data_IF_982964215704
#
_entry.id   IF_982964215704
#
_cell.length_a   1.000
_cell.length_b   1.000
_cell.length_c   1.000
_cell.angle_alpha   90.00
_cell.angle_beta   90.00
_cell.angle_gamma   90.00
#
_symmetry.space_group_name_H-M   'P 1'
#
loop_
_entity.id
_entity.type
_entity.pdbx_description
1 polymer ?
#
# COMPACT_ATOMS: atom_id res chain seq x y z
N UNK A 1 24.66 9.63 -11.26
CA UNK A 1 23.69 9.96 -10.55
C UNK A 1 22.69 8.94 -11.21
N UNK A 2 22.66 7.73 -9.98
CA UNK A 2 21.06 7.47 -9.96
C UNK A 2 19.91 7.73 -9.90
N UNK A 3 19.59 8.07 -10.65
CA UNK A 3 17.89 9.36 -10.25
C UNK A 3 17.05 8.47 -9.54
N UNK A 4 17.07 7.99 -8.36
CA UNK A 4 15.85 7.64 -7.33
C UNK A 4 14.80 8.33 -7.45
N UNK A 5 14.18 8.54 -8.76
CA UNK A 5 12.84 9.27 -9.29
C UNK A 5 11.69 8.51 -8.67
N UNK A 6 11.63 7.15 -8.27
CA UNK A 6 11.04 6.28 -8.38
C UNK A 6 10.06 6.13 -6.77
N UNK A 7 10.75 6.20 -5.71
CA UNK A 7 10.17 6.30 -4.48
C UNK A 7 9.37 7.18 -3.82
N UNK A 8 8.19 6.98 -4.20
CA UNK A 8 6.93 7.73 -4.23
C UNK A 8 6.13 7.11 -3.20
N UNK A 9 6.39 7.69 -1.62
CA UNK A 9 5.48 7.43 -0.59
C UNK A 9 3.88 7.99 -0.80
N UNK A 10 3.32 7.30 -0.37
CA UNK A 10 1.96 7.39 -0.20
C UNK A 10 1.48 7.41 1.13
N UNK A 11 0.69 7.97 1.72
CA UNK A 11 -0.25 8.20 3.27
C UNK A 11 -1.40 8.16 3.13
N UNK A 12 -2.03 7.21 3.68
CA UNK A 12 -3.80 7.16 3.58
C UNK A 12 -4.14 7.14 4.98
N UNK A 13 -5.15 7.30 5.23
CA UNK A 13 -5.86 7.56 6.93
C UNK A 13 -5.66 6.20 6.59
N UNK A 14 -5.70 5.43 8.11
CA UNK A 14 -6.26 3.93 8.13
C UNK A 14 -7.48 4.19 8.85
N UNK A 15 -8.82 3.75 7.91
CA UNK A 15 -9.88 4.16 8.66
C UNK A 15 -10.57 2.70 9.13
N UNK A 16 -11.38 2.23 10.15
CA UNK A 16 -12.46 1.27 10.53
C UNK A 16 -13.38 0.92 9.16
N UNK A 17 -13.12 -0.25 9.03
CA UNK A 17 -14.58 -0.55 7.59
C UNK A 17 -13.95 -0.70 6.24
N UNK A 18 -12.42 0.36 6.12
CA UNK A 18 -12.21 0.32 4.81
C UNK A 18 -11.10 -0.97 4.81
N UNK A 19 -10.57 -1.84 3.43
CA UNK A 19 -9.58 -2.45 3.44
C UNK A 19 -8.85 -1.70 2.59
N UNK A 20 -7.06 -2.71 2.90
CA UNK A 20 -6.02 -2.08 2.31
C UNK A 20 -6.65 -2.13 0.72
N UNK A 21 -7.09 -2.77 0.39
CA UNK A 21 -7.47 -3.35 -0.95
C UNK A 21 -8.42 -1.32 -1.79
N UNK A 22 -9.57 -1.26 -1.42
CA UNK A 22 -10.11 0.04 -1.32
C UNK A 22 -9.44 1.52 -1.18
N UNK A 23 -8.40 1.46 -0.13
CA UNK A 23 -7.42 2.24 0.00
C UNK A 23 -6.33 2.47 -0.85
N UNK A 24 -5.82 1.15 -1.25
CA UNK A 24 -4.70 1.29 -2.52
C UNK A 24 -5.37 1.73 -3.87
N UNK A 25 -6.53 0.68 -4.42
CA UNK A 25 -6.61 0.68 -5.46
C UNK A 25 -6.68 2.28 -6.50
N UNK A 26 -7.33 3.32 -5.64
CA UNK A 26 -7.41 4.69 -6.67
C UNK A 26 -5.82 5.19 -6.84
N UNK A 27 -4.88 4.89 -5.89
CA UNK A 27 -3.65 5.04 -6.16
C UNK A 27 -2.86 4.43 -7.41
N UNK A 28 -3.61 2.57 -7.21
CA UNK A 28 -2.66 2.38 -8.67
C UNK A 28 -3.22 2.69 -9.88
N UNK A 29 -4.46 3.11 -9.79
CA UNK A 29 -5.34 3.48 -11.44
C UNK A 29 -4.31 4.69 -11.47
N UNK A 30 -4.16 5.69 -11.00
CA UNK A 30 -3.54 6.48 -11.45
C UNK A 30 -2.29 6.66 -11.58
N UNK A 31 -1.36 5.41 -11.30
CA UNK A 31 0.18 4.95 -11.88
C UNK A 31 -0.31 4.35 -12.97
N UNK A 32 -1.12 3.52 -13.59
CA UNK A 32 -1.73 2.65 -14.55
C UNK A 32 -1.23 1.19 -13.97
N UNK A 33 -1.06 1.11 -12.96
CA UNK A 33 -0.87 -0.22 -12.17
C UNK A 33 -1.78 -0.88 -11.56
N UNK A 34 -2.31 -2.25 -12.04
CA UNK A 34 -2.94 -3.37 -11.77
C UNK A 34 -2.96 -3.77 -9.97
N UNK A 35 -4.05 -3.92 -9.40
CA UNK A 35 -4.20 -4.75 -8.11
C UNK A 35 -3.67 -5.89 -8.19
N UNK A 36 -3.97 -6.64 -9.12
CA UNK A 36 -3.38 -7.86 -9.01
C UNK A 36 -2.39 -8.65 -9.33
N UNK A 37 -1.46 -7.09 -9.87
CA UNK A 37 0.31 -7.73 -10.12
C UNK A 37 0.96 -6.85 -9.13
N UNK A 38 0.08 -6.79 -7.75
CA UNK A 38 0.50 -5.75 -6.82
C UNK A 38 0.49 -6.57 -4.86
N UNK A 39 1.54 -6.53 -4.67
CA UNK A 39 1.64 -7.19 -3.28
C UNK A 39 2.13 -6.56 -2.04
N UNK A 40 1.48 -6.36 -1.26
CA UNK A 40 1.29 -5.51 -0.07
C UNK A 40 2.38 -5.87 1.28
N UNK A 41 3.36 -5.47 1.78
CA UNK A 41 4.21 -5.92 3.16
C UNK A 41 4.14 -5.06 3.58
N UNK A 42 4.13 -5.19 5.48
CA UNK A 42 4.41 -4.57 6.16
C UNK A 42 5.99 -4.39 6.23
N UNK A 43 6.66 -2.81 6.39
CA UNK A 43 7.92 -2.19 5.78
C UNK A 43 8.51 -3.21 7.19
N UNK A 44 8.65 -2.75 8.55
CA UNK A 44 9.11 -3.49 9.61
C UNK A 44 9.67 -4.97 9.67
N UNK A 45 8.83 -5.62 9.07
CA UNK A 45 8.98 -7.49 9.08
C UNK A 45 9.14 -8.17 7.48
N UNK A 46 8.50 -6.95 6.25
CA UNK A 46 8.77 -7.81 4.96
C UNK A 46 7.24 -9.05 5.53
N UNK A 47 6.45 -8.99 6.14
CA UNK A 47 4.91 -9.64 6.19
C UNK A 47 3.88 -9.41 5.46
N UNK A 48 3.74 -10.37 4.50
CA UNK A 48 2.52 -10.08 3.18
C UNK A 48 1.05 -10.22 4.06
N UNK A 49 0.52 -8.96 3.49
CA UNK A 49 -0.55 -8.47 3.98
C UNK A 49 -1.76 -8.44 2.80
N UNK A 50 -2.81 -9.21 3.31
CA UNK A 50 -4.33 -9.82 2.55
C UNK A 50 -4.60 -8.37 2.12
N UNK A 51 -5.41 -8.23 0.87
CA UNK A 51 -5.71 -6.87 0.56
C UNK A 51 -7.37 -6.75 1.02
N UNK A 52 -7.97 -7.94 2.00
CA UNK A 52 -9.01 -7.98 2.22
C UNK A 52 -9.33 -6.99 3.86
N UNK A 53 -7.70 -7.00 3.97
CA UNK A 53 -7.47 -6.28 6.23
C UNK A 53 -8.20 -5.06 5.97
N UNK A 54 -8.95 -4.88 6.55
CA UNK A 54 -9.33 -3.46 7.33
C UNK A 54 -7.88 -2.72 7.64
N UNK A 55 -7.70 -1.07 7.44
CA UNK A 55 -6.73 -0.60 7.21
C UNK A 55 -6.57 -0.06 8.57
N UNK A 56 -7.10 -0.03 9.39
CA UNK A 56 -7.20 0.36 11.30
C UNK A 56 -5.98 -0.10 12.02
N UNK A 57 -6.41 -1.44 11.27
CA UNK A 57 -4.98 -2.00 11.99
C UNK A 57 -3.56 -1.88 11.60
N UNK A 58 -3.21 -0.97 10.47
CA UNK A 58 -1.91 -0.10 10.01
C UNK A 58 -1.72 1.75 10.21
N UNK A 59 -2.49 1.43 11.19
CA UNK A 59 -2.33 3.14 12.00
C UNK A 59 -0.69 3.51 12.46
N UNK A 60 -0.27 4.28 11.39
CA UNK A 60 1.04 4.72 12.18
C UNK A 60 2.00 3.71 11.91
N UNK A 61 2.13 2.76 10.61
CA UNK A 61 2.83 1.38 9.94
C UNK A 61 2.86 1.84 8.81
N UNK A 62 4.50 1.70 8.09
CA UNK A 62 4.56 1.87 6.56
C UNK A 62 4.70 0.31 5.92
N UNK A 63 3.51 0.46 4.95
CA UNK A 63 3.57 -0.36 3.80
C UNK A 63 4.45 -0.23 2.66
N UNK A 64 4.73 -1.40 1.77
CA UNK A 64 5.60 -1.40 0.94
C UNK A 64 4.48 -2.48 -0.28
N UNK A 65 4.38 -1.72 -1.10
CA UNK A 65 3.85 -2.27 -2.38
C UNK A 65 4.96 -2.66 -3.24
N UNK A 66 4.99 -3.64 -3.49
CA UNK A 66 6.11 -4.92 -4.67
C UNK A 66 5.04 -5.06 -6.30
#
# INVERSE_FOLDING_TARGET
LENHEDDVDWTFFALKGVTLKETIKGVLERKGLNLEEVDLFLESSNTPLPLETDTSFFAGHKLNVR
#
